data_IF_692378323204
#
_entry.id   IF_692378323204
#
_cell.length_a   1.000
_cell.length_b   1.000
_cell.length_c   1.000
_cell.angle_alpha   90.00
_cell.angle_beta   90.00
_cell.angle_gamma   90.00
#
_symmetry.space_group_name_H-M   'P 1'
#
loop_
_entity.id
_entity.type
_entity.pdbx_description
1 polymer ?
#
# COMPACT_ATOMS: atom_id res chain seq x y z
N UNK A 1 -24.08 -15.55 -1.18
CA UNK A 1 -22.60 -15.61 -0.28
C UNK A 1 -21.40 -16.10 -0.41
N UNK A 2 -19.95 -15.82 -0.56
CA UNK A 2 -18.65 -16.26 -0.78
C UNK A 2 -18.33 -16.12 -0.08
N UNK A 3 -18.38 -16.51 1.08
CA UNK A 3 -17.44 -15.76 2.05
C UNK A 3 -15.92 -16.16 2.24
N UNK A 4 -15.38 -14.94 2.21
CA UNK A 4 -13.62 -15.05 2.38
C UNK A 4 -12.94 -13.91 3.37
N UNK A 5 -11.98 -14.71 3.91
CA UNK A 5 -11.21 -14.12 4.80
C UNK A 5 -10.57 -13.54 4.68
N UNK A 6 -10.03 -12.09 5.11
CA UNK A 6 -9.48 -10.53 5.55
C UNK A 6 -8.75 -10.37 5.91
N UNK A 7 -7.53 -10.28 6.50
CA UNK A 7 -6.63 -9.75 7.07
C UNK A 7 -6.33 -8.08 6.48
N UNK A 8 -6.95 -7.29 7.48
CA UNK A 8 -7.06 -6.04 7.14
C UNK A 8 -6.67 -4.80 8.03
N UNK A 9 -6.05 -3.91 7.80
CA UNK A 9 -6.00 -2.60 8.47
C UNK A 9 -6.37 -1.36 8.54
N UNK A 10 -7.25 -0.59 9.38
CA UNK A 10 -7.89 0.30 8.84
C UNK A 10 -6.96 1.57 9.96
N UNK A 11 -6.72 2.95 9.02
CA UNK A 11 -6.54 3.82 9.62
C UNK A 11 -6.79 5.29 10.33
N UNK A 12 -6.39 5.65 11.67
CA UNK A 12 -7.30 6.95 11.47
C UNK A 12 -6.37 8.15 11.43
N UNK A 13 -6.48 8.90 9.72
CA UNK A 13 -6.20 10.09 9.01
C UNK A 13 -6.32 11.07 9.96
N UNK A 14 -7.25 11.47 10.96
CA UNK A 14 -7.03 12.49 11.77
C UNK A 14 -5.74 12.23 12.78
N UNK A 15 -5.09 11.54 12.91
CA UNK A 15 -4.56 11.44 14.52
C UNK A 15 -2.92 11.23 13.49
N UNK A 16 -2.98 11.28 12.01
CA UNK A 16 -1.14 11.06 12.06
C UNK A 16 -0.58 12.48 12.21
N UNK A 17 0.72 12.24 12.28
CA UNK A 17 1.54 13.00 12.35
C UNK A 17 2.86 12.93 11.61
N UNK A 18 2.44 12.25 10.16
CA UNK A 18 3.50 12.30 9.81
C UNK A 18 5.09 11.81 10.09
N UNK A 19 5.08 10.99 11.21
CA UNK A 19 6.22 11.66 12.00
C UNK A 19 7.15 10.50 11.56
N UNK A 20 6.67 9.37 10.32
CA UNK A 20 7.49 8.07 9.85
C UNK A 20 8.26 7.49 10.46
N UNK A 21 7.57 7.41 11.89
CA UNK A 21 7.89 6.03 12.50
C UNK A 21 7.57 4.28 12.12
N UNK A 22 6.24 4.71 11.57
CA UNK A 22 5.80 3.47 10.82
C UNK A 22 6.70 3.09 9.37
N UNK A 23 7.15 4.14 8.35
CA UNK A 23 7.80 3.80 7.15
C UNK A 23 9.46 3.46 7.72
N UNK A 24 10.07 4.15 8.91
CA UNK A 24 12.01 3.62 8.86
C UNK A 24 11.48 1.80 9.23
N UNK A 25 11.48 1.62 10.38
CA UNK A 25 10.96 0.09 10.89
C UNK A 25 10.68 -1.29 9.61
N UNK A 26 9.84 -0.72 8.42
CA UNK A 26 9.39 -1.10 7.66
C UNK A 26 10.61 -1.07 6.87
N UNK A 27 11.29 -0.33 6.36
CA UNK A 27 12.30 0.11 5.59
C UNK A 27 13.31 -0.67 5.89
N UNK A 28 13.57 -0.64 6.93
CA UNK A 28 15.04 -1.45 7.78
C UNK A 28 14.47 -3.15 7.78
N UNK A 29 13.41 -3.76 7.83
CA UNK A 29 13.21 -4.76 8.24
C UNK A 29 12.78 -5.43 6.79
N UNK A 30 12.57 -4.49 5.80
CA UNK A 30 11.96 -5.27 4.10
C UNK A 30 12.95 -4.79 3.30
N UNK A 31 12.86 -3.77 2.95
CA UNK A 31 14.20 -3.46 2.23
C UNK A 31 14.95 -2.81 2.06
N UNK A 32 16.22 -3.46 2.78
CA UNK A 32 17.29 -3.10 3.18
C UNK A 32 18.25 -4.31 2.07
N UNK A 33 17.84 -5.24 1.48
CA UNK A 33 18.50 -5.51 0.49
C UNK A 33 18.96 -5.17 -0.66
N UNK A 34 20.42 -4.98 -1.49
CA UNK A 34 20.84 -4.85 -2.98
C UNK A 34 19.78 -4.73 -3.52
N UNK A 35 19.43 -3.20 -4.59
CA UNK A 35 18.58 -3.10 -5.40
C UNK A 35 16.86 -3.02 -4.92
N UNK A 36 16.99 -2.96 -3.37
CA UNK A 36 15.35 -2.38 -2.55
C UNK A 36 16.00 -1.03 -1.96
N UNK A 37 16.79 -0.66 -2.28
CA UNK A 37 17.42 1.13 -1.53
C UNK A 37 16.00 2.05 -1.97
N UNK A 38 15.19 2.00 -3.15
CA UNK A 38 13.90 3.03 -3.45
C UNK A 38 12.90 2.51 -2.93
N UNK A 39 12.65 1.44 -2.30
CA UNK A 39 11.30 0.43 -2.21
C UNK A 39 10.66 0.84 -0.69
N UNK A 40 9.60 1.84 -1.28
CA UNK A 40 9.34 1.97 0.42
C UNK A 40 7.66 1.40 0.48
N UNK A 41 7.95 0.26 1.56
CA UNK A 41 6.51 -0.76 1.49
C UNK A 41 5.41 -0.27 1.87
N UNK A 42 6.19 0.89 3.34
CA UNK A 42 5.13 2.09 3.54
C UNK A 42 5.88 3.12 3.93
N UNK A 43 5.25 4.27 3.51
CA UNK A 43 5.59 5.51 3.17
C UNK A 43 4.54 6.78 3.85
N UNK A 44 4.85 7.79 3.72
CA UNK A 44 3.61 8.89 4.61
C UNK A 44 3.64 9.70 3.69
N UNK A 45 2.91 10.04 2.97
CA UNK A 45 2.68 11.39 1.93
C UNK A 45 1.49 11.93 2.46
N UNK A 46 2.22 13.82 1.78
CA UNK A 46 1.14 14.60 2.84
C UNK A 46 0.43 14.88 1.38
N UNK A 47 -1.05 15.12 1.56
CA UNK A 47 -2.02 15.36 0.50
C UNK A 47 -2.42 17.15 0.78
N UNK A 48 -2.59 17.85 0.24
CA UNK A 48 -1.95 17.44 -1.45
C UNK A 48 -0.76 17.57 -1.60
N UNK A 49 -0.02 16.45 -2.31
CA UNK A 49 1.36 16.22 -2.69
C UNK A 49 1.52 15.52 -4.17
N UNK A 50 2.75 15.24 -4.47
CA UNK A 50 2.91 14.71 -6.03
C UNK A 50 2.96 13.07 -5.18
N UNK A 51 3.21 12.33 -3.97
CA UNK A 51 3.38 10.89 -3.52
C UNK A 51 4.53 10.57 -4.49
N UNK A 52 4.56 8.91 -4.26
CA UNK A 52 5.95 8.32 -4.48
C UNK A 52 4.87 6.97 -4.74
N UNK A 53 5.54 6.67 -5.91
CA UNK A 53 6.01 7.46 -7.02
C UNK A 53 5.26 8.72 -7.62
N UNK A 54 6.06 9.54 -8.16
CA UNK A 54 5.26 10.65 -8.46
C UNK A 54 4.23 10.56 -9.36
N UNK A 55 3.01 11.10 -9.01
CA UNK A 55 1.78 11.09 -9.54
C UNK A 55 0.95 9.74 -9.94
N UNK A 56 1.24 8.54 -9.20
CA UNK A 56 0.77 7.45 -8.90
C UNK A 56 -0.83 7.59 -8.65
N UNK A 57 -1.46 8.76 -8.92
CA UNK A 57 -2.75 8.61 -8.71
C UNK A 57 -3.19 8.78 -10.20
N UNK A 58 -2.41 9.09 -11.14
CA UNK A 58 -2.80 9.34 -12.49
C UNK A 58 -2.87 7.96 -13.53
N UNK A 59 -3.95 7.64 -13.17
CA UNK A 59 -4.27 6.18 -14.36
C UNK A 59 -4.49 5.80 -15.60
N UNK A 60 -4.34 7.62 -15.73
CA UNK A 60 -4.06 7.93 -17.12
C UNK A 60 -2.86 7.63 -18.03
N UNK A 61 -1.94 7.97 -17.38
CA UNK A 61 -0.33 7.40 -17.61
C UNK A 61 0.15 6.23 -17.39
N UNK A 62 -0.58 5.79 -15.77
CA UNK A 62 -0.09 4.41 -15.17
C UNK A 62 -0.67 3.48 -15.29
N UNK A 63 -1.89 3.35 -16.46
CA UNK A 63 -3.29 1.97 -16.56
C UNK A 63 -3.44 0.99 -15.23
N UNK A 64 -3.26 1.35 -14.22
CA UNK A 64 -3.47 0.55 -12.80
C UNK A 64 -4.35 0.28 -12.53
N UNK A 65 -5.26 -0.88 -12.04
CA UNK A 65 -6.51 -1.27 -11.49
C UNK A 65 -7.48 -1.43 -12.52
N UNK A 66 -8.66 -1.51 -12.39
CA UNK A 66 -9.99 -2.19 -13.08
C UNK A 66 -10.46 -0.75 -13.31
N UNK A 67 -11.19 -1.18 -14.62
CA UNK A 67 -12.03 -0.36 -15.41
C UNK A 67 -13.05 -1.19 -16.16
N UNK A 68 -14.33 -0.48 -16.00
CA UNK A 68 -15.87 -0.64 -16.40
C UNK A 68 -15.82 -0.18 -17.96
N UNK A 69 -15.89 -1.36 -18.89
CA UNK A 69 -16.51 -1.53 -20.35
C UNK A 69 -17.24 -2.50 -20.46
N UNK A 70 -18.58 -1.82 -21.22
CA UNK A 70 -19.34 -2.55 -21.19
C UNK A 70 -20.33 -3.67 -20.07
N UNK A 71 -20.15 -2.69 -19.01
CA UNK A 71 -21.10 -3.19 -17.77
C UNK A 71 -19.89 -4.35 -17.22
N UNK A 72 -18.85 -4.63 -17.77
CA UNK A 72 -17.71 -5.85 -17.04
C UNK A 72 -16.34 -4.68 -16.44
N UNK A 73 -16.10 -5.46 -15.90
CA UNK A 73 -14.53 -5.18 -14.96
C UNK A 73 -13.98 -5.78 -16.15
N UNK A 74 -12.82 -5.26 -16.47
CA UNK A 74 -11.77 -4.74 -17.63
C UNK A 74 -10.27 -4.74 -17.01
N UNK A 75 -9.22 -5.25 -16.81
CA UNK A 75 -7.66 -4.86 -16.66
C UNK A 75 -7.50 -3.57 -16.77
N UNK A 76 -7.03 -2.64 -16.55
CA UNK A 76 -6.72 -1.40 -17.06
C UNK A 76 -5.30 -1.77 -17.87
N UNK A 77 -4.54 -2.37 -17.30
CA UNK A 77 -3.16 -2.83 -17.78
C UNK A 77 -2.94 -4.02 -19.21
N UNK A 78 -4.09 -4.40 -19.96
CA UNK A 78 -4.87 -4.96 -20.72
C UNK A 78 -4.86 -6.21 -20.77
N UNK A 79 -5.41 -7.30 -21.97
CA UNK A 79 -5.81 -8.35 -21.69
C UNK A 79 -3.97 -9.34 -22.19
N UNK A 80 -4.51 -10.58 -22.52
CA UNK A 80 -3.33 -11.84 -22.73
C UNK A 80 -2.49 -10.40 -24.24
N UNK A 81 -3.24 -10.77 -25.04
CA UNK A 81 -2.61 -9.46 -26.73
C UNK A 81 -1.71 -8.39 -25.91
N UNK A 82 -2.41 -7.61 -25.39
CA UNK A 82 -1.90 -6.51 -25.05
C UNK A 82 -0.13 -6.97 -24.48
N UNK A 83 -0.29 -7.65 -23.80
CA UNK A 83 0.85 -8.00 -22.72
C UNK A 83 1.78 -8.84 -23.89
N UNK A 84 1.72 -9.47 -24.99
CA UNK A 84 2.22 -10.01 -25.88
C UNK A 84 2.93 -8.56 -26.60
N UNK A 85 2.57 -7.78 -27.19
CA UNK A 85 2.62 -6.44 -27.43
C UNK A 85 4.05 -5.74 -26.83
N UNK A 86 3.42 -5.75 -25.23
CA UNK A 86 4.43 -4.72 -24.92
C UNK A 86 5.56 -5.90 -23.71
N UNK A 87 5.61 -7.01 -24.47
CA UNK A 87 6.96 -8.11 -23.80
C UNK A 87 8.06 -7.07 -23.42
N UNK A 88 8.53 -6.17 -24.87
CA UNK A 88 9.91 -6.18 -24.51
C UNK A 88 10.20 -4.60 -24.21
N UNK A 89 9.01 -3.57 -23.91
CA UNK A 89 8.78 -1.83 -23.35
C UNK A 89 7.42 -2.40 -22.85
N UNK A 90 7.10 -2.44 -21.54
CA UNK A 90 6.21 -1.31 -20.78
C UNK A 90 5.92 -0.15 -20.65
N UNK A 91 5.15 1.15 -21.31
CA UNK A 91 5.47 2.21 -20.83
C UNK A 91 4.59 2.77 -20.05
N UNK A 92 3.26 1.80 -19.16
CA UNK A 92 2.30 1.88 -18.18
C UNK A 92 3.48 1.92 -16.68
N UNK A 93 4.62 1.53 -16.88
CA UNK A 93 5.86 1.53 -16.01
C UNK A 93 6.39 2.50 -15.07
N UNK A 94 6.32 2.99 -14.09
CA UNK A 94 7.28 4.04 -13.56
C UNK A 94 8.62 3.78 -13.82
N UNK A 95 9.10 5.27 -14.01
CA UNK A 95 10.48 5.09 -14.56
C UNK A 95 11.53 5.38 -13.00
N UNK A 96 12.88 5.28 -13.53
CA UNK A 96 13.19 5.87 -12.32
C UNK A 96 13.18 7.29 -11.71
N UNK A 97 13.22 8.17 -12.30
CA UNK A 97 12.66 9.48 -12.22
C UNK A 97 11.68 9.73 -11.42
N UNK A 98 10.53 9.24 -11.88
CA UNK A 98 9.26 9.09 -11.05
C UNK A 98 9.26 8.51 -9.36
N UNK A 99 10.50 8.11 -9.04
CA UNK A 99 11.17 7.96 -7.55
C UNK A 99 11.44 9.24 -7.08
N UNK A 100 12.20 9.01 -5.80
CA UNK A 100 12.82 9.93 -5.39
C UNK A 100 14.60 9.25 -5.64
N UNK A 101 15.32 10.45 -5.10
CA UNK A 101 16.52 9.86 -5.13
C UNK A 101 16.85 8.64 -3.98
N UNK A 102 17.09 7.37 -4.14
CA UNK A 102 17.35 6.20 -3.29
C UNK A 102 18.86 6.78 -2.31
N UNK A 103 18.43 6.19 -1.33
CA UNK A 103 19.70 6.65 0.00
C UNK A 103 19.28 5.28 1.05
N UNK A 104 20.52 5.17 2.04
CA UNK A 104 20.64 4.30 3.14
C UNK A 104 21.22 4.92 4.24
N UNK A 105 20.36 4.42 5.25
CA UNK A 105 21.50 5.05 6.48
C UNK A 105 23.35 4.53 6.53
N UNK A 106 24.11 4.86 7.17
CA UNK A 106 25.15 4.69 7.53
C UNK A 106 25.46 3.89 9.17
N UNK A 107 25.05 2.53 8.37
CA UNK A 107 25.15 1.88 10.30
C UNK A 107 26.35 1.65 10.89
N UNK A 108 27.17 1.38 9.62
CA UNK A 108 28.70 0.81 10.18
C UNK A 108 29.61 1.91 10.88
N UNK A 109 28.97 2.91 10.77
CA UNK A 109 29.07 4.11 11.74
C UNK A 109 28.69 4.18 13.05
N UNK A 110 27.60 2.96 13.16
CA UNK A 110 27.28 3.69 14.37
C UNK A 110 27.56 2.14 15.55
N UNK A 111 28.23 1.26 14.88
CA UNK A 111 28.87 -0.04 15.25
C UNK A 111 30.48 0.78 15.35
N UNK A 112 30.74 1.41 14.24
CA UNK A 112 32.42 0.99 14.70
C UNK A 112 32.71 2.69 15.04
N UNK A 113 32.02 3.58 15.60
CA UNK A 113 32.10 4.36 16.60
C UNK A 113 33.25 4.58 17.85
N UNK A 114 33.91 4.86 17.83
CA UNK A 114 34.76 4.58 19.66
C UNK A 114 33.66 5.34 20.52
N UNK A 115 34.27 4.60 21.18
CA UNK A 115 33.36 5.30 22.82
C UNK A 115 33.58 6.57 22.83
N UNK A 116 32.67 7.72 23.30
CA UNK A 116 32.35 8.56 22.91
C UNK A 116 31.07 9.79 24.01
N UNK A 117 31.33 10.56 24.31
CA UNK A 117 30.47 11.33 25.01
C UNK A 117 29.58 11.82 24.09
N UNK A 118 29.39 11.92 22.93
CA UNK A 118 28.58 12.38 22.04
C UNK A 118 28.30 10.94 20.95
N UNK A 119 26.97 10.73 21.13
CA UNK A 119 26.75 9.36 20.53
C UNK A 119 26.61 9.29 18.97
N UNK A 120 27.12 8.26 18.18
CA UNK A 120 26.74 8.47 16.46
C UNK A 120 25.22 8.48 16.13
N UNK A 121 25.25 8.95 14.88
CA UNK A 121 24.26 9.37 14.67
C UNK A 121 24.02 9.21 13.16
N UNK A 122 23.31 7.65 12.76
CA UNK A 122 23.26 7.01 11.23
C UNK A 122 22.75 8.42 10.28
N UNK A 123 23.73 8.81 9.32
CA UNK A 123 23.00 9.61 8.50
C UNK A 123 22.58 8.81 6.92
N UNK A 124 22.17 9.43 6.37
CA UNK A 124 21.56 8.88 5.12
C UNK A 124 22.57 9.50 4.34
N UNK A 125 22.90 8.29 3.66
CA UNK A 125 23.68 8.26 1.93
C UNK A 125 23.33 8.07 0.50
N UNK A 126 23.01 8.87 -0.42
CA UNK A 126 22.60 8.38 -1.55
C UNK A 126 22.93 7.48 -2.29
N UNK A 127 22.22 6.68 -2.37
CA UNK A 127 22.50 5.09 -3.30
C UNK A 127 23.22 5.29 -4.45
N UNK A 128 22.98 6.34 -5.40
CA UNK A 128 23.17 6.99 -6.70
C UNK A 128 24.72 8.10 -6.31
N UNK A 129 24.96 8.68 -5.73
CA UNK A 129 26.21 9.37 -5.75
C UNK A 129 27.07 9.34 -4.58
N UNK A 130 26.68 8.66 -3.82
CA UNK A 130 27.14 8.18 -2.38
C UNK A 130 27.54 8.88 -1.34
N UNK A 131 27.08 9.91 -1.77
CA UNK A 131 27.53 11.22 -0.85
C UNK A 131 26.36 11.60 0.13
N UNK A 132 26.78 12.16 1.18
CA UNK A 132 25.86 12.36 2.76
C UNK A 132 24.58 12.95 2.31
N UNK A 133 23.08 12.63 2.40
CA UNK A 133 22.26 13.77 2.49
C UNK A 133 21.99 14.35 3.71
N UNK A 134 21.37 15.49 3.33
CA UNK A 134 20.96 16.54 4.42
C UNK A 134 19.24 16.92 4.74
N UNK A 135 18.88 15.45 5.07
CA UNK A 135 17.35 15.84 5.04
C UNK A 135 17.29 16.66 5.82
N UNK A 136 15.90 17.10 5.43
CA UNK A 136 14.56 18.25 6.74
C UNK A 136 14.63 17.77 7.57
N UNK A 137 14.34 17.86 9.04
CA UNK A 137 13.69 16.46 10.13
C UNK A 137 12.95 17.57 10.39
N UNK A 138 11.44 16.86 10.38
CA UNK A 138 10.15 17.23 10.10
C UNK A 138 8.83 16.51 10.07
N UNK A 139 7.80 16.80 10.27
CA UNK A 139 6.56 16.05 10.06
C UNK A 139 6.37 15.48 8.89
N UNK A 140 7.03 16.24 7.57
CA UNK A 140 6.94 16.48 6.50
C UNK A 140 8.52 15.88 6.16
N UNK A 141 8.61 14.69 5.40
CA UNK A 141 9.92 15.05 4.91
C UNK A 141 9.82 15.12 3.46
N UNK A 142 10.22 16.81 2.89
CA UNK A 142 9.78 16.90 1.81
C UNK A 142 10.91 16.22 0.43
N UNK A 143 11.74 15.92 0.62
CA UNK A 143 12.83 15.24 -0.25
C UNK A 143 12.19 14.11 -0.49
N UNK A 144 11.90 13.38 1.11
CA UNK A 144 11.86 12.11 0.25
C UNK A 144 10.71 11.18 0.12
N UNK A 145 9.47 11.53 0.98
CA UNK A 145 8.07 10.95 0.89
C UNK A 145 7.09 11.95 0.39
N UNK A 146 7.29 12.82 -0.01
CA UNK A 146 5.86 13.56 -1.00
C UNK A 146 5.86 14.92 -0.81
N UNK A 147 6.73 15.88 -0.20
CA UNK A 147 6.98 17.19 -0.16
C UNK A 147 5.52 17.96 -0.33
N UNK A 148 4.27 17.93 0.22
CA UNK A 148 3.37 19.24 -0.11
C UNK A 148 3.85 20.63 -0.31
N UNK A 149 4.20 20.81 0.77
CA UNK A 149 4.24 22.48 0.82
C UNK A 149 5.06 22.51 -0.55
N UNK A 150 6.33 22.05 -0.78
CA UNK A 150 7.23 22.74 -2.11
C UNK A 150 6.73 21.89 -3.38
N UNK A 151 6.67 20.44 -3.49
CA UNK A 151 5.76 19.80 -4.78
C UNK A 151 4.00 20.33 -4.74
N UNK A 152 3.59 20.29 -3.74
CA UNK A 152 1.67 20.18 -3.88
C UNK A 152 1.13 20.77 -5.01
N UNK A 153 1.94 22.39 -5.34
CA UNK A 153 1.52 23.41 -6.46
C UNK A 153 1.80 22.43 -7.78
N UNK A 154 2.68 21.36 -7.72
CA UNK A 154 2.53 20.41 -8.83
C UNK A 154 1.77 19.49 -8.83
N UNK A 155 0.69 19.15 -7.93
CA UNK A 155 -0.14 17.95 -7.87
C UNK A 155 -1.26 18.58 -9.21
N UNK A 156 -1.46 17.42 -9.69
CA UNK A 156 -2.37 17.67 -11.14
C UNK A 156 -3.94 17.64 -10.33
N UNK A 157 -4.35 17.51 -9.49
CA UNK A 157 -5.53 18.05 -8.57
C UNK A 157 -5.86 19.27 -8.56
N UNK A 158 -4.81 20.46 -8.65
CA UNK A 158 -4.90 21.75 -8.25
C UNK A 158 -4.33 22.17 -9.47
N UNK A 159 -3.99 21.43 -10.61
CA UNK A 159 -3.86 22.18 -12.13
C UNK A 159 -4.81 23.27 -12.35
N UNK A 160 -4.41 24.83 -12.62
CA UNK A 160 -5.37 25.74 -12.92
C UNK A 160 -6.02 26.52 -11.63
N UNK A 161 -5.46 26.12 -10.43
CA UNK A 161 -5.68 26.93 -9.56
C UNK A 161 -4.38 27.91 -9.29
N UNK A 162 -5.31 29.36 -8.71
CA UNK A 162 -4.19 30.06 -7.91
C UNK A 162 -3.22 29.81 -6.90
N UNK A 163 -2.17 29.89 -6.44
CA UNK A 163 -1.69 30.15 -5.46
C UNK A 163 -2.06 29.83 -3.86
N UNK A 164 -2.81 31.19 -3.59
CA UNK A 164 -3.61 31.41 -2.72
C UNK A 164 -4.65 30.43 -2.55
N UNK A 165 -5.82 30.07 -3.67
CA UNK A 165 -6.31 29.04 -3.42
C UNK A 165 -6.08 27.94 -2.89
N UNK A 166 -5.06 27.19 -3.73
CA UNK A 166 -4.30 26.12 -2.86
C UNK A 166 -3.64 26.70 -1.51
N UNK A 167 -2.91 27.52 -1.01
CA UNK A 167 -2.64 27.77 0.29
C UNK A 167 -3.78 27.41 1.22
N UNK A 168 -5.08 28.46 0.73
CA UNK A 168 -6.11 27.98 1.67
C UNK A 168 -6.95 27.24 2.01
N UNK A 169 -6.85 26.00 0.75
CA UNK A 169 -7.18 24.66 0.40
C UNK A 169 -5.96 23.98 1.43
N UNK A 170 -4.91 23.83 1.40
CA UNK A 170 -3.78 23.10 2.08
C UNK A 170 -3.87 23.25 3.66
N UNK A 171 -4.28 24.91 4.41
CA UNK A 171 -4.65 24.80 5.29
C UNK A 171 -5.98 24.14 6.07
N UNK A 172 -6.61 23.82 5.14
CA UNK A 172 -8.30 23.49 5.60
C UNK A 172 -8.72 21.95 5.53
N UNK A 173 -7.94 21.50 4.23
CA UNK A 173 -8.14 20.25 3.98
C UNK A 173 -6.54 18.84 4.00
N UNK A 174 -5.32 19.93 4.20
CA UNK A 174 -4.13 19.15 4.23
C UNK A 174 -4.64 17.80 5.18
N UNK A 175 -4.21 16.71 4.95
CA UNK A 175 -3.89 15.45 5.61
C UNK A 175 -2.34 14.19 4.99
N UNK A 176 -2.45 13.58 6.29
CA UNK A 176 -0.89 12.65 6.07
C UNK A 176 -1.99 11.43 5.64
N UNK A 177 -1.47 10.86 4.93
CA UNK A 177 -1.23 9.69 3.95
C UNK A 177 -0.40 8.83 4.33
N UNK A 178 -0.65 7.55 5.26
CA UNK A 178 0.08 6.55 5.36
C UNK A 178 -0.03 5.60 4.04
N UNK A 179 0.49 5.37 2.78
CA UNK A 179 0.68 4.52 2.06
C UNK A 179 1.04 3.35 2.25
N UNK A 180 0.64 1.97 1.77
CA UNK A 180 1.18 0.75 2.01
C UNK A 180 0.29 0.03 1.05
N UNK A 181 0.45 -1.36 0.50
CA UNK A 181 0.11 -1.79 0.34
C UNK A 181 -1.35 -2.50 0.71
N UNK A 182 -2.48 -2.57 -0.06
CA UNK A 182 -4.08 -2.45 0.28
C UNK A 182 -4.06 -3.80 0.38
N UNK A 183 -3.49 -4.91 0.09
CA UNK A 183 -3.72 -6.29 -0.42
C UNK A 183 -5.15 -6.87 -0.89
N UNK A 184 -5.85 -6.16 -1.87
CA UNK A 184 -6.94 -5.57 -2.72
C UNK A 184 -7.96 -7.28 -2.07
N UNK A 185 -8.89 -7.08 -1.85
CA UNK A 185 -10.46 -7.78 -2.03
C UNK A 185 -10.40 -8.41 -3.52
N UNK A 186 -10.11 -7.57 -4.94
CA UNK A 186 -9.74 -7.83 -6.05
C UNK A 186 -8.87 -7.32 -6.81
N UNK A 187 -7.38 -8.11 -6.21
CA UNK A 187 -6.04 -7.38 -6.82
C UNK A 187 -5.65 -7.39 -8.26
N UNK A 188 -6.05 -6.31 -8.81
CA UNK A 188 -5.04 -6.04 -10.23
C UNK A 188 -3.94 -6.66 -10.71
N UNK A 189 -2.97 -6.33 -9.66
CA UNK A 189 -1.33 -7.01 -9.69
C UNK A 189 -1.48 -8.57 -9.55
N UNK A 190 -2.41 -9.65 -8.86
CA UNK A 190 -2.36 -11.15 -9.28
C UNK A 190 -2.81 -11.13 -10.67
N UNK A 191 -4.04 -10.69 -11.17
CA UNK A 191 -4.74 -10.59 -12.71
C UNK A 191 -3.60 -10.43 -13.72
N UNK A 192 -2.70 -9.53 -13.34
CA UNK A 192 -2.02 -8.89 -14.25
C UNK A 192 -0.46 -9.84 -14.39
N UNK A 193 -0.74 -10.68 -13.25
CA UNK A 193 0.67 -11.69 -13.13
C UNK A 193 0.44 -12.70 -14.41
N UNK A 194 1.27 -13.20 -15.41
CA UNK A 194 1.55 -14.17 -16.46
C UNK A 194 1.88 -15.41 -15.90
N UNK A 195 2.53 -15.28 -15.23
CA UNK A 195 3.91 -16.54 -14.06
C UNK A 195 2.78 -17.19 -13.09
N UNK A 196 1.40 -16.47 -12.95
CA UNK A 196 1.08 -16.68 -11.21
C UNK A 196 1.73 -17.02 -10.06
N UNK A 197 2.72 -15.89 -9.95
CA UNK A 197 3.80 -15.80 -9.10
C UNK A 197 3.19 -14.64 -7.81
N UNK A 198 2.45 -14.12 -8.50
CA UNK A 198 1.61 -13.24 -7.85
C UNK A 198 0.63 -13.72 -7.14
N UNK A 199 -0.12 -14.15 -5.99
CA UNK A 199 -1.29 -14.70 -5.60
C UNK A 199 -1.64 -14.24 -4.01
N UNK A 200 -2.94 -14.42 -3.91
CA UNK A 200 -3.62 -13.99 -2.99
C UNK A 200 -3.47 -14.84 -1.69
N UNK A 201 -3.11 -15.33 -0.60
CA UNK A 201 -3.42 -16.58 0.49
C UNK A 201 -4.89 -16.61 0.70
N UNK A 202 -5.47 -18.22 0.68
CA UNK A 202 -6.92 -18.09 1.03
C UNK A 202 -7.39 -17.89 2.38
N UNK A 203 -6.53 -18.14 3.24
CA UNK A 203 -6.35 -18.12 4.63
C UNK A 203 -7.15 -16.40 5.69
N UNK A 204 -5.82 -16.02 4.68
CA UNK A 204 -5.70 -14.57 5.80
C UNK A 204 -6.39 -13.42 4.55
N UNK A 205 -5.92 -14.08 3.04
CA UNK A 205 -6.41 -12.78 2.51
C UNK A 205 -5.05 -11.87 1.85
N UNK A 206 -3.66 -12.09 2.47
CA UNK A 206 -2.69 -11.55 1.97
C UNK A 206 -2.32 -11.63 0.29
N UNK A 207 -1.61 -10.61 -0.02
CA UNK A 207 -1.60 -10.67 -1.72
C UNK A 207 0.24 -11.10 -1.63
N UNK A 208 0.36 -12.14 -1.81
CA UNK A 208 1.99 -12.20 -1.82
C UNK A 208 3.09 -12.63 -3.06
N UNK A 209 3.94 -12.53 -3.35
CA UNK A 209 4.57 -13.09 -4.29
C UNK A 209 5.89 -14.18 -4.21
N UNK A 210 5.14 -15.27 -5.35
CA UNK A 210 6.27 -16.41 -5.27
C UNK A 210 7.22 -16.25 -5.64
N UNK A 211 8.83 -15.77 -4.69
CA UNK A 211 9.93 -16.00 -5.71
C UNK A 211 10.41 -16.80 -6.75
N UNK A 212 9.91 -17.95 -6.41
CA UNK A 212 10.29 -19.16 -7.36
C UNK A 212 9.71 -19.03 -8.48
N UNK A 213 8.44 -18.42 -9.00
CA UNK A 213 7.60 -18.65 -9.88
C UNK A 213 8.03 -16.90 -10.62
N UNK A 214 8.28 -15.86 -10.01
CA UNK A 214 8.76 -14.80 -10.42
C UNK A 214 9.49 -14.44 -11.69
N UNK A 215 9.15 -14.30 -12.68
CA UNK A 215 10.13 -13.55 -14.32
C UNK A 215 10.22 -12.59 -14.88
N UNK A 216 10.17 -11.69 -13.73
CA UNK A 216 10.54 -10.47 -13.06
C UNK A 216 9.80 -9.36 -14.47
N UNK A 217 8.74 -10.21 -15.15
CA UNK A 217 8.17 -9.32 -16.64
C UNK A 217 7.60 -8.00 -15.98
N UNK A 218 7.16 -7.47 -14.84
CA UNK A 218 6.88 -6.14 -14.14
C UNK A 218 5.40 -5.81 -14.31
N UNK A 219 4.55 -6.50 -15.10
CA UNK A 219 3.11 -6.37 -15.41
C UNK A 219 2.16 -6.05 -13.90
N UNK A 220 2.69 -7.07 -12.78
CA UNK A 220 2.15 -6.57 -11.07
C UNK A 220 2.49 -5.16 -10.84
N UNK A 221 3.72 -4.55 -11.16
CA UNK A 221 4.43 -3.11 -11.15
C UNK A 221 3.06 -2.18 -11.84
N UNK A 222 2.98 -2.28 -13.51
CA UNK A 222 1.82 -1.50 -13.37
C UNK A 222 0.37 -1.63 -13.20
N UNK A 223 0.21 -3.08 -13.10
CA UNK A 223 -1.14 -3.75 -12.97
C UNK A 223 -1.79 -2.88 -11.22
N UNK A 224 -0.72 -2.62 -10.71
CA UNK A 224 -0.88 -1.88 -9.14
C UNK A 224 -1.49 -0.08 -9.75
N UNK A 225 -2.98 -0.24 -9.05
CA UNK A 225 -2.87 1.22 -9.13
C UNK A 225 -2.66 2.16 -8.01
N UNK A 226 -2.41 1.63 -7.17
CA UNK A 226 -1.24 2.60 -6.03
C UNK A 226 0.38 2.32 -6.18
N UNK A 227 0.52 1.80 -7.36
CA UNK A 227 2.09 1.54 -7.49
C UNK A 227 2.90 1.87 -6.32
N UNK A 228 1.95 0.45 -5.22
CA UNK A 228 2.73 -0.09 -4.30
C UNK A 228 3.45 -1.76 -4.40
N UNK A 229 4.19 -2.13 -5.54
CA UNK A 229 4.57 -3.19 -5.95
C UNK A 229 5.81 -2.74 -6.44
N UNK A 230 6.93 -3.35 -6.52
CA UNK A 230 8.36 -2.71 -6.51
C UNK A 230 9.09 -3.89 -7.36
N UNK A 231 10.13 -3.61 -8.12
CA UNK A 231 11.30 -4.15 -9.18
C UNK A 231 12.50 -4.17 -8.16
N UNK A 232 12.84 -5.47 -8.15
CA UNK A 232 14.41 -5.64 -7.31
C UNK A 232 15.59 -5.83 -8.72
N UNK A 233 16.18 -4.80 -8.73
CA UNK A 233 16.83 -5.16 -10.30
C UNK A 233 18.05 -6.00 -10.04
N UNK A 234 18.67 -5.92 -8.90
CA UNK A 234 19.57 -7.01 -8.49
C UNK A 234 19.06 -8.36 -8.43
N UNK A 235 17.53 -8.91 -8.06
CA UNK A 235 17.30 -10.04 -8.01
C UNK A 235 16.62 -10.24 -9.27
N UNK A 236 16.30 -9.44 -10.46
CA UNK A 236 15.25 -9.31 -11.21
C UNK A 236 13.64 -9.85 -10.96
N UNK A 237 13.44 -9.45 -9.84
CA UNK A 237 11.77 -9.94 -9.24
C UNK A 237 11.32 -8.93 -8.66
N UNK A 238 9.70 -9.07 -8.28
CA UNK A 238 8.95 -8.12 -7.62
C UNK A 238 9.05 -8.25 -6.42
N UNK A 239 9.25 -7.39 -5.73
CA UNK A 239 8.76 -7.14 -4.17
C UNK A 239 7.47 -6.51 -3.35
N UNK A 240 7.03 -6.33 -2.57
CA UNK A 240 6.07 -5.79 -2.51
C UNK A 240 5.42 -5.87 -0.68
N UNK A 241 4.96 -5.15 -0.26
CA UNK A 241 4.75 -5.47 0.96
C UNK A 241 3.84 -6.64 1.50
N UNK A 242 4.52 -7.65 2.70
CA UNK A 242 3.82 -8.80 2.74
C UNK A 242 3.03 -9.15 3.60
N UNK A 243 2.34 -7.36 4.43
CA UNK A 243 1.69 -7.39 5.71
C UNK A 243 2.82 -7.96 7.04
N UNK A 244 3.62 -8.33 6.74
CA UNK A 244 4.82 -8.73 7.52
C UNK A 244 3.74 -9.88 8.93
N UNK A 245 3.42 -11.13 7.40
CA UNK A 245 2.71 -12.20 7.48
C UNK A 245 3.52 -13.15 8.84
N UNK A 246 5.04 -13.39 8.85
CA UNK A 246 5.93 -13.74 9.51
C UNK A 246 5.71 -13.65 11.16
N UNK A 247 5.19 -12.16 11.18
CA UNK A 247 5.10 -12.03 12.59
C UNK A 247 3.82 -11.74 12.79
N UNK A 248 3.08 -11.86 12.29
CA UNK A 248 1.04 -12.09 12.04
C UNK A 248 0.76 -13.93 12.79
N UNK A 249 1.82 -14.70 12.41
CA UNK A 249 2.10 -15.78 12.24
C UNK A 249 2.05 -16.55 13.75
N UNK A 250 3.08 -14.84 14.30
CA UNK A 250 3.64 -15.42 15.38
C UNK A 250 2.82 -14.97 16.61
N UNK A 251 1.68 -14.02 16.39
CA UNK A 251 0.73 -13.89 17.36
C UNK A 251 1.66 -12.34 17.17
N UNK A 252 2.38 -11.62 16.94
CA UNK A 252 2.68 -10.41 16.74
C UNK A 252 2.04 -9.19 15.85
N UNK A 253 1.97 -7.60 16.12
CA UNK A 253 1.25 -7.03 14.84
C UNK A 253 2.52 -6.86 13.82
N UNK A 254 2.13 -6.31 12.81
CA UNK A 254 2.99 -5.45 11.99
C UNK A 254 3.81 -4.45 12.58
N UNK A 255 4.85 -4.05 11.56
CA UNK A 255 6.03 -3.28 12.37
C UNK A 255 5.34 -1.99 12.02
N UNK A 256 4.64 -1.51 10.64
CA UNK A 256 4.10 -0.36 10.95
C UNK A 256 2.88 -0.06 11.82
N UNK A 257 1.84 -0.74 12.83
CA UNK A 257 1.39 -0.78 13.52
C UNK A 257 1.76 -0.69 14.94
N UNK A 258 2.98 -1.52 15.26
CA UNK A 258 3.89 -1.24 16.21
C UNK A 258 4.52 -0.63 16.61
N UNK A 259 4.74 0.15 15.74
CA UNK A 259 5.89 1.67 15.67
C UNK A 259 4.99 2.89 15.74
N UNK A 260 3.87 2.62 15.32
CA UNK A 260 3.24 3.67 15.13
C UNK A 260 2.88 4.36 16.79
N UNK A 261 3.56 6.08 16.64
CA UNK A 261 3.38 6.87 18.19
C UNK A 261 2.09 7.34 18.59
N UNK A 262 1.34 7.70 17.55
CA UNK A 262 -0.50 8.40 17.65
C UNK A 262 -1.40 6.81 17.21
N UNK A 263 -0.90 5.80 17.91
CA UNK A 263 -1.94 4.29 17.91
C UNK A 263 -2.79 4.51 16.42
N UNK A 264 -2.88 4.67 15.17
CA UNK A 264 -3.84 5.19 14.54
C UNK A 264 -4.04 3.89 13.50
N UNK A 265 -3.36 2.76 13.91
CA UNK A 265 -3.41 1.71 12.65
C UNK A 265 -3.81 0.57 13.80
N UNK A 266 -5.10 0.30 13.23
CA UNK A 266 -6.08 -1.24 13.83
C UNK A 266 -6.32 -1.88 12.70
N UNK A 267 -5.54 -3.41 13.61
CA UNK A 267 -4.79 -4.51 12.42
C UNK A 267 -5.95 -5.76 13.05
N UNK A 268 -6.49 -6.53 12.38
CA UNK A 268 -7.63 -7.19 12.52
C UNK A 268 -8.18 -8.11 11.24
N UNK A 269 -8.74 -9.04 11.70
CA UNK A 269 -9.62 -9.68 10.88
C UNK A 269 -11.01 -9.64 10.11
N UNK A 270 -11.01 -9.62 9.03
CA UNK A 270 -12.52 -9.30 8.46
C UNK A 270 -13.33 -10.66 7.60
N UNK A 271 -14.10 -10.83 7.67
CA UNK A 271 -15.27 -11.32 7.19
C UNK A 271 -15.77 -10.68 5.56
N UNK A 272 -15.84 -11.08 4.50
CA UNK A 272 -16.35 -9.98 3.33
C UNK A 272 -16.73 -11.67 2.70
N UNK A 273 -17.91 -10.31 1.70
CA UNK A 273 -18.85 -11.69 0.50
C UNK A 273 -17.98 -11.38 -1.15
N UNK A 274 -17.12 -12.31 -1.36
CA UNK A 274 -16.48 -12.08 -2.76
C UNK A 274 -17.10 -11.74 -3.90
N UNK A 275 -18.44 -12.61 -3.96
CA UNK A 275 -19.46 -12.23 -4.87
C UNK A 275 -19.90 -10.63 -4.94
N UNK A 276 -20.27 -9.83 -3.95
CA UNK A 276 -20.54 -8.48 -3.87
C UNK A 276 -19.05 -7.50 -4.37
N UNK A 277 -18.05 -7.83 -4.11
CA UNK A 277 -16.72 -7.57 -4.71
C UNK A 277 -16.93 -7.18 -5.84
N UNK A 278 -17.69 -7.52 -6.90
CA UNK A 278 -17.47 -7.51 -7.98
C UNK A 278 -18.63 -6.22 -8.20
N UNK A 279 -19.76 -6.69 -7.84
CA UNK A 279 -20.87 -5.77 -7.65
C UNK A 279 -20.44 -4.35 -6.72
N UNK A 280 -19.64 -4.05 -6.20
CA UNK A 280 -18.89 -2.74 -5.74
C UNK A 280 -18.13 -2.09 -6.55
N UNK A 281 -17.37 -3.00 -7.15
CA UNK A 281 -16.35 -2.47 -7.96
C UNK A 281 -16.81 -2.17 -9.18
N UNK A 282 -18.36 -2.63 -9.58
CA UNK A 282 -19.10 -2.30 -11.06
C UNK A 282 -20.21 -1.57 -10.62
N UNK A 283 -20.35 -0.33 -9.47
CA UNK A 283 -21.21 0.57 -9.07
C UNK A 283 -21.36 1.53 -9.90
N UNK A 284 -22.78 2.02 -10.72
CA UNK A 284 -22.66 3.04 -11.40
C UNK A 284 -22.84 4.46 -11.51
N UNK A 285 -22.62 4.56 -10.09
CA UNK A 285 -22.68 5.88 -8.99
C UNK A 285 -21.78 5.86 -7.96
N UNK A 286 -20.96 7.13 -8.26
CA UNK A 286 -20.11 7.35 -7.45
C UNK A 286 -20.41 7.54 -6.01
N UNK A 287 -21.30 8.18 -5.91
CA UNK A 287 -22.36 8.77 -4.53
C UNK A 287 -22.88 7.28 -3.93
N UNK A 288 -22.94 6.15 -4.68
CA UNK A 288 -23.16 4.53 -3.98
C UNK A 288 -22.18 4.04 -3.73
N UNK A 289 -20.71 4.23 -4.01
CA UNK A 289 -19.74 3.84 -4.35
C UNK A 289 -19.91 3.27 -2.79
N UNK A 290 -19.81 4.06 -1.82
CA UNK A 290 -18.87 4.04 -0.46
C UNK A 290 -20.15 2.83 0.35
N UNK A 291 -21.46 2.90 0.26
CA UNK A 291 -22.46 2.34 0.52
C UNK A 291 -22.26 0.30 0.02
N UNK A 292 -22.01 0.82 -1.14
CA UNK A 292 -21.63 -0.65 -1.72
C UNK A 292 -20.46 -1.60 -1.10
N UNK A 293 -19.25 -0.37 -1.02
CA UNK A 293 -18.05 -1.13 -0.66
C UNK A 293 -18.86 -1.19 1.01
N UNK A 294 -18.83 -0.82 2.07
CA UNK A 294 -19.20 -1.24 3.17
C UNK A 294 -20.04 -2.80 3.42
N UNK A 295 -21.58 -2.82 2.50
CA UNK A 295 -22.05 -4.05 2.05
C UNK A 295 -21.08 -5.47 1.91
N UNK A 296 -20.01 -4.99 1.06
CA UNK A 296 -19.13 -6.50 1.14
C UNK A 296 -18.59 -7.01 2.38
N UNK A 297 -18.72 -6.01 3.50
CA UNK A 297 -18.18 -6.95 4.60
C UNK A 297 -19.24 -7.05 5.52
N UNK A 298 -19.09 -8.44 6.32
CA UNK A 298 -19.76 -9.32 6.94
C UNK A 298 -19.98 -9.27 8.31
N UNK A 299 -21.07 -9.36 8.89
CA UNK A 299 -20.88 -9.48 10.58
C UNK A 299 -21.13 -10.75 11.00
N UNK A 300 -20.16 -10.80 12.04
CA UNK A 300 -19.69 -12.72 11.80
C UNK A 300 -20.34 -13.00 13.27
N UNK A 301 -21.37 -12.07 13.34
CA UNK A 301 -22.46 -12.45 14.44
C UNK A 301 -23.46 -12.72 14.45
N UNK A 302 -23.76 -12.79 13.04
CA UNK A 302 -25.01 -12.71 12.20
C UNK A 302 -25.02 -14.49 11.96
N UNK A 303 -26.46 -15.27 12.22
CA UNK A 303 -26.79 -16.32 11.88
C UNK A 303 -26.08 -16.71 10.59
N UNK A 304 -27.01 -16.27 9.44
CA UNK A 304 -26.28 -16.40 8.18
C UNK A 304 -25.23 -16.65 7.93
N UNK A 305 -24.04 -15.75 8.66
CA UNK A 305 -22.75 -15.89 8.34
C UNK A 305 -22.26 -16.82 8.86
N UNK A 306 -22.74 -17.05 9.94
CA UNK A 306 -22.09 -18.63 11.39
C UNK A 306 -22.21 -19.60 10.08
N UNK A 307 -23.55 -20.00 9.73
CA UNK A 307 -23.57 -21.37 9.04
C UNK A 307 -23.14 -21.38 7.90
N UNK A 308 -22.80 -20.47 6.98
CA UNK A 308 -22.01 -20.67 5.65
C UNK A 308 -20.82 -20.44 6.03
N UNK A 309 -20.53 -19.96 6.72
CA UNK A 309 -18.69 -19.76 7.53
C UNK A 309 -18.44 -21.55 7.76
N UNK A 310 -19.43 -22.01 8.44
CA UNK A 310 -18.97 -23.69 9.07
C UNK A 310 -18.93 -24.63 7.55
N UNK A 311 -19.98 -24.08 6.96
CA UNK A 311 -20.16 -24.95 5.85
C UNK A 311 -18.97 -24.73 4.61
N UNK A 312 -18.10 -23.62 4.64
CA UNK A 312 -16.98 -23.76 3.82
C UNK A 312 -16.03 -24.13 4.51
N UNK A 313 -15.82 -24.64 5.89
CA UNK A 313 -14.87 -25.06 6.73
C UNK A 313 -13.85 -24.17 7.49
N UNK A 314 -14.65 -22.55 7.45
CA UNK A 314 -14.04 -21.24 8.36
C UNK A 314 -13.96 -22.15 9.79
N UNK A 315 -12.25 -22.33 10.07
CA UNK A 315 -12.22 -22.66 11.52
C UNK A 315 -12.70 -21.47 12.43
N UNK A 316 -13.38 -22.21 13.74
CA UNK A 316 -13.92 -21.22 14.82
C UNK A 316 -12.77 -20.08 15.40
N UNK A 317 -11.28 -20.34 15.25
CA UNK A 317 -10.39 -19.61 15.67
C UNK A 317 -10.60 -18.28 14.77
N UNK A 318 -10.46 -18.66 13.54
CA UNK A 318 -11.17 -17.31 12.80
C UNK A 318 -12.31 -16.51 12.93
N UNK A 319 -13.48 -17.39 13.15
CA UNK A 319 -14.31 -16.64 13.21
C UNK A 319 -14.91 -15.68 14.72
N UNK A 320 -13.73 -16.05 15.89
CA UNK A 320 -13.58 -15.60 17.43
C UNK A 320 -12.99 -14.69 17.04
N UNK A 321 -11.72 -14.29 15.98
CA UNK A 321 -10.71 -13.31 15.76
C UNK A 321 -11.90 -12.14 15.16
N UNK A 322 -12.49 -12.37 14.12
CA UNK A 322 -13.28 -12.17 13.46
C UNK A 322 -14.39 -10.97 14.13
N UNK A 323 -14.47 -11.60 15.48
CA UNK A 323 -15.50 -11.03 16.64
C UNK A 323 -14.93 -9.69 17.59
N UNK A 324 -13.74 -10.16 17.77
CA UNK A 324 -13.22 -9.44 18.12
C UNK A 324 -12.25 -8.68 17.55
N UNK A 325 -12.38 -8.73 16.29
CA UNK A 325 -11.58 -7.70 15.84
C UNK A 325 -12.00 -6.03 15.80
N UNK A 326 -11.28 -4.91 16.19
CA UNK A 326 -11.09 -3.60 16.23
C UNK A 326 -11.60 -3.55 15.00
N UNK A 327 -11.32 -3.96 13.58
CA UNK A 327 -11.71 -3.08 12.52
C UNK A 327 -13.28 -3.59 12.25
N UNK A 328 -13.69 -4.62 12.99
CA UNK A 328 -15.27 -5.09 12.98
C UNK A 328 -15.91 -4.08 13.30
N UNK A 329 -15.40 -3.48 14.24
CA UNK A 329 -16.45 -2.37 14.81
C UNK A 329 -16.34 -1.20 14.36
N UNK A 330 -15.19 -0.82 13.32
CA UNK A 330 -15.37 0.11 12.91
C UNK A 330 -16.02 0.33 11.53
N UNK A 331 -15.72 -0.98 10.71
CA UNK A 331 -16.27 -0.95 9.22
C UNK A 331 -17.49 -1.59 9.30
N UNK A 332 -17.72 -2.58 10.33
CA UNK A 332 -19.09 -3.11 10.24
C UNK A 332 -20.15 -2.46 10.98
N UNK A 333 -20.23 -2.04 12.51
CA UNK A 333 -21.00 -1.57 13.54
C UNK A 333 -20.95 0.06 13.09
N UNK A 334 -19.79 0.40 13.41
CA UNK A 334 -20.08 1.80 13.00
C UNK A 334 -19.89 2.52 11.81
N UNK A 335 -19.47 1.65 10.75
CA UNK A 335 -19.43 2.12 9.24
C UNK A 335 -18.55 3.67 9.09
N UNK A 336 -17.83 2.71 9.34
CA UNK A 336 -16.75 4.35 9.46
C UNK A 336 -15.56 3.92 8.75
N UNK A 337 -15.66 3.41 7.30
CA UNK A 337 -14.38 3.04 7.04
C UNK A 337 -14.49 4.21 5.59
#
# INVERSE_FOLDING_TARGET
>A
MNIKVQMGMVLNLDKCLACHTCSIPCKNAWTTAPGTEYMWFNNVETKPGVGYPKEWENQDRYKGGWEIRDGKLHLRAGGKTDKLANIFANPDLPALDDYYEPWKYDYERLTDSPASRHQPVARPYSAVTGKALNPQWGSNWEDDLGGAPVTGLSDRNFAGLEAKAYLDFKNVFMMHLPRLCEHCLNPACVASCPSGAMYKRDEDGIVLVDQSRCRGWRYCVSGCPYKKVYFNWKTHRSEKCLFCYPRIEAGEPTLCAHSCVGRIRYVGVMLYDADRVREAASHPQPQGLYQSQLGVFLNPNDPAVCREAERKGISWHVMEAARRSPIRKLVVDWKLA
#
